data_IF_522700705157
#
_entry.id   IF_522700705157
#
_cell.length_a   1.000
_cell.length_b   1.000
_cell.length_c   1.000
_cell.angle_alpha   90.00
_cell.angle_beta   90.00
_cell.angle_gamma   90.00
#
_symmetry.space_group_name_H-M   'P 1'
#
loop_
_entity.id
_entity.type
_entity.pdbx_description
1 polymer ?
#
# COMPACT_ATOMS: atom_id res chain seq x y z
N UNK A 1 25.36 33.66 -11.54
CA UNK A 1 25.14 33.72 -11.28
C UNK A 1 24.83 33.30 -11.25
N UNK A 2 24.62 33.28 -11.46
CA UNK A 2 23.97 32.70 -11.48
C UNK A 2 24.07 32.06 -12.35
N UNK A 3 23.46 32.04 -12.58
CA UNK A 3 23.23 31.42 -12.44
C UNK A 3 22.85 30.91 -12.72
N UNK A 4 22.55 30.98 -13.22
CA UNK A 4 22.19 30.09 -12.95
C UNK A 4 22.12 29.25 -12.63
N UNK A 5 22.14 29.80 -12.82
CA UNK A 5 22.23 29.24 -12.44
C UNK A 5 21.63 28.59 -12.80
N UNK A 6 20.68 28.76 -12.68
CA UNK A 6 19.99 28.11 -12.06
C UNK A 6 20.15 27.79 -13.04
N UNK A 7 19.73 27.60 -13.69
CA UNK A 7 18.89 27.18 -13.72
C UNK A 7 18.90 26.37 -13.47
N UNK A 8 18.46 26.25 -14.15
CA UNK A 8 18.51 24.57 -13.89
C UNK A 8 18.00 24.04 -12.74
N UNK A 9 17.24 24.90 -11.87
CA UNK A 9 16.76 23.94 -10.48
C UNK A 9 15.27 23.52 -11.46
N UNK A 10 15.00 24.20 -12.48
CA UNK A 10 13.62 23.54 -13.24
C UNK A 10 13.56 22.31 -13.27
N UNK A 11 14.90 21.56 -13.79
CA UNK A 11 15.10 20.34 -14.40
C UNK A 11 14.94 19.65 -13.52
N UNK A 12 15.49 19.55 -12.21
CA UNK A 12 15.49 19.33 -10.81
C UNK A 12 13.96 18.76 -10.56
N UNK A 13 12.92 20.02 -10.62
CA UNK A 13 11.47 19.90 -10.06
C UNK A 13 10.81 19.14 -10.89
N UNK A 14 11.18 18.82 -12.51
CA UNK A 14 10.64 17.86 -13.69
C UNK A 14 10.93 16.18 -12.78
N UNK A 15 12.06 16.40 -12.59
CA UNK A 15 13.01 14.84 -12.09
C UNK A 15 12.10 14.16 -11.04
N UNK A 16 11.72 15.10 -10.31
CA UNK A 16 11.30 14.73 -8.64
C UNK A 16 10.00 13.88 -9.25
N UNK A 17 10.09 13.01 -8.40
CA UNK A 17 8.65 11.73 -8.89
C UNK A 17 7.17 12.78 -8.19
N UNK A 18 5.98 12.31 -8.72
CA UNK A 18 4.90 12.87 -8.67
C UNK A 18 4.89 11.61 -6.85
N UNK A 19 3.77 12.30 -6.18
CA UNK A 19 3.75 11.53 -5.12
C UNK A 19 2.03 11.50 -4.63
N UNK A 20 1.54 10.45 -4.79
CA UNK A 20 0.03 10.27 -3.80
C UNK A 20 0.36 9.62 -2.19
N UNK A 21 -1.10 9.75 -1.73
CA UNK A 21 -1.30 9.86 -0.73
C UNK A 21 -1.75 8.32 -0.20
N UNK A 22 -0.96 7.51 0.43
CA UNK A 22 -1.91 5.99 1.05
C UNK A 22 -1.95 6.31 2.45
N UNK A 23 -3.01 5.96 2.57
CA UNK A 23 -4.04 6.20 3.94
C UNK A 23 -3.76 4.25 3.93
N UNK A 24 -3.59 3.71 5.30
CA UNK A 24 -3.88 2.57 5.27
C UNK A 24 -4.39 1.96 6.67
N UNK A 25 -5.23 1.21 6.97
CA UNK A 25 -6.16 0.65 7.80
C UNK A 25 -5.96 -0.86 7.97
N UNK A 26 -5.21 -1.53 9.27
CA UNK A 26 -5.28 -3.36 9.09
C UNK A 26 -5.99 -3.10 10.46
N UNK A 27 -7.18 -4.02 10.48
CA UNK A 27 -8.10 -4.18 11.57
C UNK A 27 -8.89 -5.83 11.09
N UNK A 28 -8.07 -6.44 12.58
CA UNK A 28 -8.56 -7.70 13.26
C UNK A 28 -8.95 -7.79 14.54
N UNK A 29 -10.36 -7.59 14.86
CA UNK A 29 -11.10 -7.42 15.89
C UNK A 29 -10.34 -6.98 17.09
N UNK A 30 -10.02 -7.41 17.95
CA UNK A 30 -9.35 -6.93 18.99
C UNK A 30 -7.70 -7.32 18.52
N UNK A 31 -6.96 -8.20 17.94
CA UNK A 31 -5.56 -8.09 17.54
C UNK A 31 -5.08 -7.43 17.29
N UNK A 32 -5.48 -6.45 16.09
CA UNK A 32 -4.65 -5.39 15.54
C UNK A 32 -5.89 -4.42 15.58
N UNK A 33 -5.16 -3.44 15.64
CA UNK A 33 -6.00 -1.88 14.90
C UNK A 33 -5.05 -0.87 14.51
N UNK A 34 -4.59 -0.80 13.21
CA UNK A 34 -3.41 0.35 13.05
C UNK A 34 -4.28 0.97 11.89
N UNK A 35 -3.51 2.29 11.77
CA UNK A 35 -3.77 3.42 10.82
C UNK A 35 -2.92 3.84 10.59
N UNK A 36 -2.23 4.25 9.56
CA UNK A 36 -0.88 5.03 9.18
C UNK A 36 -1.34 5.56 7.75
N UNK A 37 -0.04 6.77 7.24
CA UNK A 37 -0.18 7.57 6.76
C UNK A 37 0.94 7.69 5.71
N UNK A 38 0.98 7.53 4.28
CA UNK A 38 2.13 7.93 4.05
C UNK A 38 1.96 8.14 2.91
N UNK A 39 3.14 8.97 2.36
CA UNK A 39 3.76 9.88 0.48
C UNK A 39 3.95 8.76 0.08
N UNK A 40 3.71 7.69 -1.19
CA UNK A 40 4.32 7.20 -1.62
C UNK A 40 4.32 8.04 -3.82
N UNK A 41 5.23 6.85 -4.02
CA UNK A 41 5.46 7.31 -5.60
C UNK A 41 4.03 7.18 -6.65
N UNK A 42 3.68 8.16 -7.06
CA UNK A 42 2.53 7.59 -8.03
C UNK A 42 2.80 6.76 -9.18
N UNK A 43 2.21 5.25 -9.00
CA UNK A 43 2.10 4.33 -10.00
C UNK A 43 3.06 3.17 -9.22
N UNK A 44 3.26 3.27 -7.87
CA UNK A 44 3.40 2.49 -7.15
C UNK A 44 2.44 1.27 -7.07
N UNK A 45 2.69 -0.39 -6.98
CA UNK A 45 1.34 -1.07 -6.33
C UNK A 45 1.06 -0.55 -5.00
N UNK A 46 0.23 -1.61 -4.88
CA UNK A 46 -0.47 -1.05 -3.59
C UNK A 46 0.30 -2.08 -2.78
N UNK A 47 0.68 -3.23 -3.26
CA UNK A 47 1.84 -4.54 -2.06
C UNK A 47 2.70 -4.00 -1.61
N UNK A 48 3.62 -2.94 -2.81
CA UNK A 48 4.67 -2.72 -2.03
C UNK A 48 4.56 -1.27 -1.26
N UNK A 49 3.80 -0.62 -1.66
CA UNK A 49 3.33 0.68 -0.63
C UNK A 49 2.96 0.36 0.44
N UNK A 50 2.41 -1.24 0.92
CA UNK A 50 1.65 -1.39 2.36
C UNK A 50 3.01 -2.22 3.18
N UNK A 51 3.73 -3.01 2.10
CA UNK A 51 5.12 -2.78 2.54
C UNK A 51 6.19 -1.61 3.22
N UNK A 52 6.28 -0.51 3.18
CA UNK A 52 6.31 0.64 3.69
C UNK A 52 5.93 0.83 5.03
N UNK A 53 4.89 0.05 5.13
CA UNK A 53 3.67 0.73 6.61
C UNK A 53 3.74 -0.34 7.57
N UNK A 54 4.06 -1.69 6.94
CA UNK A 54 3.76 -2.34 7.83
C UNK A 54 4.19 -3.63 7.75
N UNK A 55 4.99 -4.55 8.51
CA UNK A 55 5.26 -5.86 8.07
C UNK A 55 4.40 -6.84 7.39
N UNK A 56 5.02 -7.15 6.14
CA UNK A 56 3.74 -8.42 5.57
C UNK A 56 4.51 -9.62 5.68
N UNK A 57 3.85 -10.30 5.88
CA UNK A 57 4.50 -12.27 5.83
C UNK A 57 3.53 -12.51 4.39
N UNK A 58 3.90 -13.08 3.25
CA UNK A 58 2.99 -13.57 1.92
C UNK A 58 3.39 -14.99 2.08
N UNK A 59 2.64 -15.49 0.97
CA UNK A 59 2.96 -16.96 0.63
C UNK A 59 3.02 -17.01 -1.03
N UNK A 60 3.58 -17.39 -1.83
CA UNK A 60 3.42 -17.31 -3.00
C UNK A 60 2.61 -18.46 -3.48
N UNK A 61 1.86 -17.52 -4.52
CA UNK A 61 1.11 -18.28 -5.29
C UNK A 61 1.36 -18.36 -6.55
N UNK A 62 0.55 -19.17 -7.57
CA UNK A 62 0.79 -18.72 -8.93
C UNK A 62 0.14 -17.52 -9.22
N UNK A 63 -0.73 -16.91 -8.68
CA UNK A 63 -1.66 -15.28 -8.73
C UNK A 63 -0.30 -14.45 -8.43
N UNK A 64 0.56 -14.63 -7.77
CA UNK A 64 1.30 -13.67 -6.86
C UNK A 64 1.42 -14.29 -5.71
N UNK A 65 2.02 -13.08 -4.84
CA UNK A 65 1.82 -13.11 -3.25
C UNK A 65 0.74 -12.25 -2.78
N UNK A 66 0.48 -13.63 -1.84
CA UNK A 66 -0.76 -13.38 -0.89
C UNK A 66 -0.20 -12.95 0.36
N UNK A 67 -0.79 -11.95 0.83
CA UNK A 67 -0.83 -11.99 2.41
C UNK A 67 -1.18 -12.59 2.80
N UNK A 68 -0.87 -13.04 4.16
CA UNK A 68 -0.96 -14.03 4.79
C UNK A 68 -0.70 -13.34 6.66
N UNK A 69 0.13 -12.50 6.91
CA UNK A 69 0.33 -11.74 8.05
C UNK A 69 0.46 -10.31 7.82
N UNK A 70 0.34 -9.43 8.69
CA UNK A 70 0.00 -8.02 8.75
C UNK A 70 0.62 -7.78 10.44
N UNK A 71 1.81 -7.09 10.63
CA UNK A 71 2.42 -6.65 11.57
C UNK A 71 2.09 -7.69 12.70
N UNK A 72 2.72 -9.02 11.94
CA UNK A 72 2.75 -10.01 13.21
C UNK A 72 1.66 -11.36 13.03
N UNK A 73 0.33 -10.58 12.67
CA UNK A 73 -1.14 -10.67 12.98
C UNK A 73 -1.22 -11.60 11.71
N UNK A 74 -1.27 -13.22 12.16
CA UNK A 74 -1.55 -14.19 10.66
C UNK A 74 -2.90 -14.38 10.49
N UNK A 75 -3.48 -14.79 9.51
CA UNK A 75 -4.54 -15.17 9.30
C UNK A 75 -4.51 -16.95 8.86
N UNK A 76 -4.92 -17.50 10.23
CA UNK A 76 -5.01 -18.66 10.34
C UNK A 76 -6.58 -19.45 9.80
N UNK A 77 -6.94 -20.70 9.69
CA UNK A 77 -7.79 -21.61 9.58
C UNK A 77 -8.69 -21.07 8.32
N UNK A 78 -9.68 -20.70 8.53
CA UNK A 78 -10.85 -19.92 7.21
C UNK A 78 -10.80 -18.74 7.30
N UNK A 79 -9.97 -18.26 7.75
CA UNK A 79 -9.63 -16.58 7.66
C UNK A 79 -8.23 -15.94 6.66
N UNK A 80 -9.00 -14.62 6.57
CA UNK A 80 -7.84 -14.45 5.35
C UNK A 80 -7.99 -13.11 5.60
N UNK A 81 -6.89 -11.98 4.66
CA UNK A 81 -6.67 -10.21 4.80
C UNK A 81 -7.67 -10.10 3.50
N UNK A 82 -8.84 -9.59 3.81
CA UNK A 82 -9.59 -8.97 2.77
C UNK A 82 -9.50 -7.53 2.59
N UNK A 83 -9.08 -7.10 1.35
CA UNK A 83 -8.72 -6.11 0.57
C UNK A 83 -9.60 -4.87 0.59
N UNK A 84 -9.86 -3.79 1.19
CA UNK A 84 -10.71 -3.16 0.29
C UNK A 84 -10.11 -1.36 -0.06
N UNK A 85 -10.01 -0.88 -1.07
CA UNK A 85 -9.69 0.41 -1.67
C UNK A 85 -10.91 1.09 -1.84
N UNK A 86 -10.72 2.07 -1.27
CA UNK A 86 -11.61 3.17 -0.94
C UNK A 86 -12.81 2.97 -0.67
N UNK A 87 -12.49 1.63 -0.27
CA UNK A 87 -14.60 1.47 0.59
C UNK A 87 -15.02 0.51 -0.46
N UNK A 88 -14.58 -0.05 -1.30
CA UNK A 88 -14.90 -1.20 -2.07
C UNK A 88 -13.79 -2.59 -2.04
N UNK A 89 -14.27 -3.51 -1.52
CA UNK A 89 -13.80 -4.58 -2.15
C UNK A 89 -12.83 -5.03 -3.06
N UNK A 90 -11.92 -5.14 -3.50
CA UNK A 90 -10.69 -5.56 -4.65
C UNK A 90 -11.25 -6.76 -5.24
N UNK A 91 -11.49 -6.75 -6.06
CA UNK A 91 -11.33 -7.71 -7.51
C UNK A 91 -10.18 -8.15 -7.57
N UNK A 92 -9.30 -7.90 -7.13
CA UNK A 92 -7.43 -8.58 -7.94
C UNK A 92 -6.67 -7.66 -6.45
N UNK A 93 -5.42 -8.84 -6.09
CA UNK A 93 -4.53 -8.54 -5.42
C UNK A 93 -3.91 -7.08 -5.60
N UNK A 94 -3.31 -6.95 -4.10
CA UNK A 94 -2.56 -6.07 -3.73
C UNK A 94 -1.23 -5.36 -4.53
N UNK A 95 -1.07 -6.56 -5.26
CA UNK A 95 0.09 -6.27 -6.44
C UNK A 95 -0.28 -5.53 -7.43
N UNK A 96 -1.49 -5.45 -8.30
CA UNK A 96 -2.91 -5.32 -9.01
C UNK A 96 -3.18 -3.93 -9.03
N UNK A 97 -3.07 -3.58 -7.51
CA UNK A 97 -3.85 -1.99 -7.39
C UNK A 97 -2.55 -1.26 -7.40
N UNK A 98 -2.79 -0.49 -8.58
CA UNK A 98 -2.41 0.70 -8.76
C UNK A 98 -2.44 2.15 -8.30
N UNK A 99 -1.05 2.62 -7.73
CA UNK A 99 -1.27 4.00 -6.90
C UNK A 99 -1.65 5.39 -7.49
N UNK A 100 -2.95 5.83 -8.44
CA UNK A 100 -2.71 6.73 -9.42
C UNK A 100 -2.92 8.02 -8.33
N UNK A 101 -3.65 8.07 -7.32
CA UNK A 101 -4.40 9.31 -6.87
C UNK A 101 -4.29 8.52 -5.22
N UNK A 102 -4.41 9.60 -4.27
CA UNK A 102 -4.54 9.46 -3.04
C UNK A 102 -5.63 8.45 -2.47
N UNK A 103 -5.02 7.16 -2.16
CA UNK A 103 -6.14 6.05 -2.14
C UNK A 103 -5.90 5.50 -0.17
N UNK A 104 -7.31 5.24 0.19
CA UNK A 104 -7.56 4.72 1.44
C UNK A 104 -7.76 3.37 1.02
N UNK A 105 -6.41 2.45 1.91
CA UNK A 105 -6.81 1.01 1.90
C UNK A 105 -7.00 0.15 3.13
N UNK A 106 -7.80 -0.61 2.77
CA UNK A 106 -8.05 -1.41 4.11
C UNK A 106 -7.98 -2.88 4.32
N UNK A 107 -7.16 -3.43 5.04
CA UNK A 107 -6.88 -4.47 5.26
C UNK A 107 -7.54 -5.28 6.46
N UNK A 108 -8.73 -6.06 6.19
CA UNK A 108 -9.58 -6.70 7.51
C UNK A 108 -10.08 -8.12 7.58
N UNK A 109 -8.97 -8.95 8.37
CA UNK A 109 -9.61 -10.33 8.61
C UNK A 109 -10.96 -10.43 8.70
N UNK A 110 -10.96 -11.72 7.89
CA UNK A 110 -12.56 -12.12 7.37
C UNK A 110 -12.56 -13.87 7.68
N UNK A 111 -13.77 -13.88 7.57
CA UNK A 111 -13.83 -15.29 7.17
C UNK A 111 -14.59 -15.72 5.89
N UNK A 112 -14.03 -16.65 5.36
CA UNK A 112 -14.44 -17.04 3.83
C UNK A 112 -15.00 -18.46 3.94
#
# INVERSE_FOLDING_TARGET
MGLFSMFSSVSYADESPELVQLTLAVTAADRINLTAVKMVEKGLNAYEAIKQLVVVGVKDTSYGPQIMSLGGVEAIGNTYWALYVNGSMSMVGAQDVILLDDTFIRLNMEDF
#
